data_IF_786607590680
#
_entry.id   IF_786607590680
#
_cell.length_a   1.000
_cell.length_b   1.000
_cell.length_c   1.000
_cell.angle_alpha   90.00
_cell.angle_beta   90.00
_cell.angle_gamma   90.00
#
_symmetry.space_group_name_H-M   'P 1'
#
loop_
_entity.id
_entity.type
_entity.pdbx_description
1 polymer ?
#
# COMPACT_ATOMS: atom_id res chain seq x y z
N UNK A 1 8.78 9.16 -0.10
CA UNK A 1 9.48 8.39 0.77
C UNK A 1 10.54 8.58 1.44
N UNK A 2 10.62 8.03 1.93
CA UNK A 2 12.14 8.26 2.63
C UNK A 2 13.08 7.23 3.20
N UNK A 3 14.71 8.31 3.42
CA UNK A 3 15.61 7.20 3.28
C UNK A 3 16.34 6.62 4.39
N UNK A 4 15.88 5.13 4.83
CA UNK A 4 16.43 4.82 6.05
C UNK A 4 17.97 3.84 6.53
N UNK A 5 18.86 4.22 6.78
CA UNK A 5 20.28 3.08 6.47
C UNK A 5 20.52 3.34 5.34
N UNK A 6 20.57 4.51 4.30
CA UNK A 6 21.09 4.20 2.69
C UNK A 6 20.21 3.77 1.63
N UNK A 7 19.38 2.91 2.46
CA UNK A 7 18.06 2.45 1.70
C UNK A 7 17.07 3.38 1.19
N UNK A 8 16.33 3.66 0.17
CA UNK A 8 14.73 4.39 -0.08
C UNK A 8 13.66 3.59 0.39
N UNK A 9 12.71 3.85 0.97
CA UNK A 9 11.65 3.27 1.54
C UNK A 9 10.14 3.82 0.91
N UNK A 10 9.39 3.53 0.28
CA UNK A 10 8.49 4.16 -0.20
C UNK A 10 7.21 3.87 1.13
N UNK A 11 6.56 5.40 1.49
CA UNK A 11 5.66 5.22 2.70
C UNK A 11 4.24 5.13 1.95
N UNK A 12 3.05 5.23 2.81
CA UNK A 12 1.75 5.00 2.92
C UNK A 12 1.21 6.59 1.76
N UNK A 13 2.19 7.22 1.88
CA UNK A 13 1.36 8.60 0.60
C UNK A 13 2.20 8.52 -0.62
N UNK A 14 3.35 7.74 -0.91
CA UNK A 14 3.66 6.80 -2.06
C UNK A 14 3.37 6.13 -2.65
N UNK A 15 2.37 5.65 -1.73
CA UNK A 15 1.63 4.17 -2.42
C UNK A 15 0.55 4.62 -2.82
N UNK A 16 -0.19 5.76 -2.11
CA UNK A 16 -1.54 6.93 -2.05
C UNK A 16 -1.44 7.40 -3.90
N UNK A 17 -0.31 8.18 -4.05
CA UNK A 17 -0.42 8.43 -5.14
C UNK A 17 -0.02 7.38 -6.01
N UNK A 18 0.49 6.59 -6.22
CA UNK A 18 1.00 5.20 -7.35
C UNK A 18 -0.59 4.91 -7.40
N UNK A 19 -1.74 4.28 -6.08
CA UNK A 19 -2.85 3.47 -6.27
C UNK A 19 -3.51 4.30 -6.35
N UNK A 20 -3.48 6.01 -7.08
CA UNK A 20 -4.84 6.97 -7.17
C UNK A 20 -5.69 7.44 -6.12
N UNK A 21 -5.22 6.85 -4.72
CA UNK A 21 -5.87 6.94 -3.57
C UNK A 21 -5.55 7.91 -2.39
N UNK A 22 -6.53 8.05 -1.29
CA UNK A 22 -5.92 8.69 -0.27
C UNK A 22 -5.24 7.96 0.47
N UNK A 23 -4.12 8.25 1.38
CA UNK A 23 -3.39 7.50 2.55
C UNK A 23 -4.58 6.76 3.51
N UNK A 24 -5.82 7.42 3.88
CA UNK A 24 -6.75 7.21 4.83
C UNK A 24 -6.96 5.74 3.63
N UNK A 25 -7.45 6.05 2.77
CA UNK A 25 -8.41 4.67 1.87
C UNK A 25 -7.25 3.60 1.48
N UNK A 26 -6.36 3.43 1.56
CA UNK A 26 -5.03 2.67 1.65
C UNK A 26 -5.30 1.84 3.00
N UNK A 27 -5.21 2.40 4.04
CA UNK A 27 -5.32 2.13 5.79
C UNK A 27 -6.88 0.97 5.27
N UNK A 28 -7.83 2.18 5.27
CA UNK A 28 -8.71 1.48 4.57
C UNK A 28 -9.25 -0.17 3.97
N UNK A 29 -8.33 -0.21 3.09
CA UNK A 29 -8.28 -1.26 2.23
C UNK A 29 -7.54 -2.63 2.81
N UNK A 30 -6.21 -2.18 3.27
CA UNK A 30 -5.46 -3.17 4.08
C UNK A 30 -6.32 -3.71 5.65
N UNK A 31 -7.20 -2.66 6.33
CA UNK A 31 -8.21 -3.36 6.89
C UNK A 31 -9.06 -4.38 6.78
N UNK A 32 -9.47 -4.16 5.89
CA UNK A 32 -10.52 -4.50 4.85
C UNK A 32 -9.97 -6.24 3.88
N UNK A 33 -9.11 -5.89 4.38
CA UNK A 33 -8.42 -7.06 3.50
C UNK A 33 -8.45 -7.22 2.03
N UNK A 34 -9.11 -6.30 1.50
CA UNK A 34 -8.79 -5.86 -0.01
C UNK A 34 -7.43 -5.78 -0.37
N UNK A 35 -6.39 -5.33 -0.03
CA UNK A 35 -5.64 -5.56 -0.23
C UNK A 35 -4.37 -5.86 0.85
N UNK A 36 -3.18 -6.94 0.75
CA UNK A 36 -2.75 -7.69 1.86
C UNK A 36 -2.18 -6.57 2.55
N UNK A 37 -1.53 -6.82 3.57
CA UNK A 37 -1.23 -5.83 4.95
C UNK A 37 0.67 -5.40 4.50
N UNK A 38 1.48 -4.51 4.44
CA UNK A 38 2.36 -4.03 4.00
C UNK A 38 3.73 -4.47 4.75
N UNK A 39 4.72 -4.81 3.82
CA UNK A 39 5.91 -5.64 4.90
C UNK A 39 6.62 -4.73 5.88
N UNK A 40 7.05 -4.86 6.92
CA UNK A 40 7.78 -4.07 8.29
C UNK A 40 8.89 -4.18 8.20
N UNK A 41 9.91 -3.09 8.64
CA UNK A 41 10.81 -2.82 8.80
C UNK A 41 10.82 -2.08 10.22
N UNK A 42 11.87 -2.59 10.91
CA UNK A 42 12.65 -2.19 12.10
C UNK A 42 13.60 -1.56 11.58
N UNK A 43 13.32 0.29 12.19
CA UNK A 43 14.18 1.49 11.92
C UNK A 43 14.56 1.80 13.73
N UNK A 44 15.60 1.44 14.19
CA UNK A 44 15.46 1.81 15.84
C UNK A 44 15.04 1.15 16.41
N UNK A 45 14.38 1.44 17.36
CA UNK A 45 12.67 0.66 18.61
C UNK A 45 12.15 1.25 17.66
N UNK A 46 12.13 1.29 16.43
CA UNK A 46 9.97 1.76 15.90
C UNK A 46 10.24 0.43 14.55
N UNK A 47 9.04 0.03 14.78
CA UNK A 47 8.99 -0.59 13.54
C UNK A 47 7.94 0.08 12.68
N UNK A 48 8.33 0.00 11.21
CA UNK A 48 7.33 1.13 10.12
C UNK A 48 7.07 0.05 8.84
N UNK A 49 6.11 0.19 8.59
CA UNK A 49 5.36 -0.09 7.57
C UNK A 49 6.01 0.44 5.93
N UNK A 50 6.67 -0.22 5.24
CA UNK A 50 6.76 -0.08 3.65
C UNK A 50 6.23 -0.51 2.66
N UNK A 51 6.51 0.20 1.60
CA UNK A 51 5.89 -0.34 -0.05
C UNK A 51 6.55 -0.37 -1.01
N UNK A 52 7.10 -1.50 -1.10
CA UNK A 52 7.95 -1.72 -1.97
C UNK A 52 7.36 -1.91 -2.96
N UNK A 53 7.90 -1.80 -4.46
CA UNK A 53 7.16 -1.27 -5.84
C UNK A 53 6.78 -2.65 -6.00
N UNK A 54 7.06 -3.71 -6.11
CA UNK A 54 6.32 -4.76 -5.69
C UNK A 54 5.12 -5.58 -5.66
N UNK A 55 5.04 -4.90 -3.89
CA UNK A 55 3.89 -4.66 -3.11
C UNK A 55 2.93 -3.75 -3.87
N UNK A 56 3.30 -2.52 -4.35
CA UNK A 56 2.34 -1.76 -5.22
C UNK A 56 1.34 -2.30 -6.68
N UNK A 57 2.45 -2.93 -7.40
CA UNK A 57 2.01 -3.71 -8.34
C UNK A 57 0.95 -4.96 -8.07
N UNK A 58 1.38 -5.61 -6.97
CA UNK A 58 0.13 -6.56 -6.40
C UNK A 58 -1.41 -6.12 -5.81
N UNK A 59 -0.67 -4.89 -4.85
CA UNK A 59 -1.93 -3.73 -4.72
C UNK A 59 -2.87 -3.22 -5.99
N UNK A 60 -2.16 -2.81 -6.62
CA UNK A 60 -3.15 -2.64 -7.93
C UNK A 60 -4.06 -3.89 -8.24
N UNK A 61 -2.95 -5.21 -8.59
CA UNK A 61 -4.31 -5.79 -9.47
C UNK A 61 -5.29 -6.31 -8.36
N UNK A 62 -5.13 -6.26 -6.96
CA UNK A 62 -6.17 -6.59 -6.06
C UNK A 62 -7.27 -5.62 -6.21
N UNK A 63 -6.68 -4.23 -6.33
CA UNK A 63 -8.40 -3.10 -6.27
C UNK A 63 -8.57 -3.42 -7.82
N UNK A 64 -8.25 -3.40 -8.55
CA UNK A 64 -8.38 -3.72 -10.26
C UNK A 64 -9.96 -4.52 -9.95
N UNK A 65 -9.53 -5.74 -9.54
CA UNK A 65 -10.45 -6.91 -8.93
C UNK A 65 -11.65 -6.83 -8.39
N UNK A 66 -11.50 -5.79 -7.39
CA UNK A 66 -12.33 -5.25 -6.69
C UNK A 66 -13.28 -4.33 -7.06
N UNK A 67 -12.79 -3.23 -7.69
CA UNK A 67 -13.08 -2.43 -8.98
C UNK A 67 -14.33 -2.84 -9.98
N UNK A 68 -13.60 -4.31 -10.18
CA UNK A 68 -14.27 -4.60 -11.41
C UNK A 68 -15.56 -5.07 -10.80
N UNK A 69 -15.63 -5.92 -9.82
CA UNK A 69 -16.56 -6.44 -8.82
C UNK A 69 -17.52 -5.83 -8.49
N UNK A 70 -17.05 -4.43 -8.12
CA UNK A 70 -18.36 -3.64 -7.91
C UNK A 70 -18.93 -2.75 -8.96
N UNK A 71 -18.32 -2.61 -10.33
CA UNK A 71 -19.13 -2.62 -11.54
C UNK A 71 -19.71 -3.55 -11.98
N UNK A 72 -19.52 -4.82 -11.92
CA UNK A 72 -20.22 -6.03 -12.00
C UNK A 72 -21.70 -5.65 -11.15
N UNK A 73 -21.99 -5.74 -10.33
CA UNK A 73 -23.01 -5.62 -9.44
C UNK A 73 -23.64 -4.34 -9.39
N UNK A 74 -23.34 -3.28 -10.07
CA UNK A 74 -24.00 -1.98 -10.10
C UNK A 74 -24.57 -1.77 -11.91
#
# INVERSE_FOLDING_TARGET
MIIVKGQTYNTVADAAESLSVSAKTIRDYIVRGIIPAPPEVKYGLRTMQYFPEEYLERAKAHLDRYRAKRKAVR
#
